data_IF_465492304177
#
_entry.id   IF_465492304177
#
_cell.length_a   1.000
_cell.length_b   1.000
_cell.length_c   1.000
_cell.angle_alpha   90.00
_cell.angle_beta   90.00
_cell.angle_gamma   90.00
#
_symmetry.space_group_name_H-M   'P 1'
#
loop_
_entity.id
_entity.type
_entity.pdbx_description
1 polymer ?
#
# COMPACT_ATOMS: atom_id res chain seq x y z
N UNK A 1 15.75 -3.09 13.23
CA UNK A 1 14.65 -3.09 12.17
C UNK A 1 15.31 -2.99 10.89
N UNK A 2 15.03 -4.01 9.99
CA UNK A 2 15.22 -4.38 8.75
C UNK A 2 14.54 -3.10 7.84
N UNK A 3 15.29 -2.23 6.90
CA UNK A 3 14.59 -1.28 6.30
C UNK A 3 14.59 -2.01 4.55
N UNK A 4 13.24 -2.23 4.11
CA UNK A 4 13.49 -3.13 2.94
C UNK A 4 13.71 -2.37 1.73
N UNK A 5 13.51 -1.11 1.40
CA UNK A 5 13.56 -0.25 0.59
C UNK A 5 13.13 1.37 0.83
N UNK A 6 14.34 2.20 0.60
CA UNK A 6 14.05 3.62 0.21
C UNK A 6 12.96 4.06 -1.05
N UNK A 7 12.99 3.35 -1.84
CA UNK A 7 12.27 3.76 -3.33
C UNK A 7 11.17 3.59 -2.94
N UNK A 8 10.16 2.98 -1.85
CA UNK A 8 8.73 2.22 -1.47
C UNK A 8 7.90 3.67 -1.53
N UNK A 9 6.80 3.66 -2.22
CA UNK A 9 6.04 5.09 -2.19
C UNK A 9 5.79 5.45 -1.01
N UNK A 10 5.80 6.71 -0.61
CA UNK A 10 4.67 7.06 0.64
C UNK A 10 3.19 6.60 1.12
N UNK A 11 2.70 6.79 -0.15
CA UNK A 11 1.64 6.23 -0.10
C UNK A 11 1.27 5.29 -1.70
N UNK A 12 1.48 4.21 -0.84
CA UNK A 12 0.65 2.28 -1.32
C UNK A 12 0.41 1.43 -0.57
N UNK A 13 -0.61 1.19 -1.63
CA UNK A 13 -1.51 -0.10 -0.50
C UNK A 13 -0.27 -1.48 -0.86
N UNK A 14 -0.12 -1.99 -0.01
CA UNK A 14 0.34 -3.80 0.22
C UNK A 14 -0.48 -4.58 0.06
N UNK A 15 -0.81 -5.61 -0.54
CA UNK A 15 -1.50 -7.02 0.03
C UNK A 15 -0.64 -7.98 0.10
N UNK A 16 -1.02 -8.61 1.40
CA UNK A 16 -0.33 -9.31 2.22
C UNK A 16 -0.99 -10.63 2.18
N UNK A 17 -0.66 -12.00 2.09
CA UNK A 17 -1.05 -13.44 2.29
C UNK A 17 -0.56 -14.07 3.33
N UNK A 18 -1.14 -14.99 3.73
CA UNK A 18 -0.33 -16.34 4.44
C UNK A 18 -0.53 -17.28 3.76
N UNK A 19 1.21 -17.92 3.58
CA UNK A 19 1.07 -19.04 2.42
C UNK A 19 1.25 -20.13 3.59
N UNK A 20 0.12 -21.13 4.09
CA UNK A 20 0.43 -22.27 4.85
C UNK A 20 1.68 -23.23 4.89
N UNK A 21 2.30 -22.83 5.86
CA UNK A 21 3.62 -23.91 5.76
C UNK A 21 4.96 -22.94 5.90
N UNK A 22 4.77 -21.64 4.91
CA UNK A 22 5.94 -21.09 4.45
C UNK A 22 5.95 -19.42 4.95
N UNK A 23 4.80 -18.70 5.73
CA UNK A 23 4.65 -17.53 5.90
C UNK A 23 4.25 -16.59 5.43
N UNK A 24 4.48 -15.19 5.42
CA UNK A 24 3.75 -14.26 4.39
C UNK A 24 4.56 -13.90 3.24
N UNK A 25 3.25 -13.62 1.93
CA UNK A 25 4.06 -12.94 1.15
C UNK A 25 3.72 -11.91 0.79
N UNK A 26 4.20 -10.84 0.12
CA UNK A 26 3.65 -9.85 -0.93
C UNK A 26 2.50 -10.09 -1.86
N UNK A 27 1.48 -9.93 -2.00
CA UNK A 27 0.82 -10.71 -3.10
C UNK A 27 1.20 -9.22 -4.25
N UNK A 28 0.82 -8.31 -4.01
CA UNK A 28 0.43 -6.77 -4.85
C UNK A 28 0.29 -5.47 -4.08
N UNK A 29 1.14 -4.29 -4.83
CA UNK A 29 1.57 -3.50 -4.87
C UNK A 29 1.20 -2.39 -5.20
N UNK A 30 -0.10 -1.84 -4.97
CA UNK A 30 -0.83 -0.51 -5.79
C UNK A 30 -0.80 0.59 -5.54
N UNK A 31 -1.08 1.65 -6.03
CA UNK A 31 -1.53 3.21 -5.59
C UNK A 31 -2.50 3.54 -5.27
N UNK A 32 -2.82 4.29 -4.38
CA UNK A 32 -4.59 3.86 -3.42
C UNK A 32 -5.13 4.26 -4.49
N UNK A 33 -5.42 4.95 -5.38
CA UNK A 33 -6.18 5.61 -6.25
C UNK A 33 -6.97 3.89 -7.29
N UNK A 34 -5.81 2.51 -7.10
CA UNK A 34 -5.99 1.29 -7.59
C UNK A 34 -7.02 0.61 -6.66
N UNK A 35 -7.09 1.13 -5.42
CA UNK A 35 -7.67 -0.16 -4.11
C UNK A 35 -9.20 0.35 -3.70
N UNK A 36 -9.22 -1.03 -3.35
CA UNK A 36 -10.48 -0.81 -2.53
C UNK A 36 -10.12 0.11 -1.08
N UNK A 37 -11.06 1.05 -1.14
CA UNK A 37 -10.72 2.35 0.02
C UNK A 37 -11.50 1.85 1.11
N UNK A 38 -12.73 1.30 0.30
CA UNK A 38 -14.11 0.71 1.67
C UNK A 38 -14.36 1.40 2.79
N UNK A 39 -14.43 1.71 3.86
CA UNK A 39 -15.05 2.89 4.94
C UNK A 39 -14.16 3.41 5.74
N UNK A 40 -13.03 3.57 4.85
CA UNK A 40 -11.77 4.48 5.20
C UNK A 40 -13.08 6.19 5.34
N UNK A 41 -11.82 7.00 6.03
CA UNK A 41 -12.52 8.35 6.11
C UNK A 41 -12.39 9.21 4.77
N UNK A 42 -13.44 9.59 3.53
CA UNK A 42 -13.31 10.18 2.34
C UNK A 42 -11.98 11.48 2.36
N UNK A 43 -11.77 12.20 3.76
CA UNK A 43 -11.31 13.49 3.50
C UNK A 43 -9.87 12.91 3.38
N UNK A 44 -9.48 11.98 4.60
CA UNK A 44 -8.13 11.50 4.72
C UNK A 44 -7.62 10.36 3.51
N UNK A 45 -8.80 9.73 3.02
CA UNK A 45 -8.35 8.90 1.74
C UNK A 45 -7.91 10.01 0.37
N UNK A 46 -8.16 11.15 0.18
CA UNK A 46 -8.12 12.14 -0.63
C UNK A 46 -6.22 12.30 -0.37
N UNK A 47 -6.17 12.78 0.66
CA UNK A 47 -4.71 13.47 0.83
C UNK A 47 -3.84 11.52 0.36
N UNK A 48 -4.07 10.72 0.73
CA UNK A 48 -3.52 9.41 0.51
C UNK A 48 -3.21 8.98 -1.26
N UNK A 49 -4.41 9.49 -1.66
CA UNK A 49 -4.87 9.20 -3.05
C UNK A 49 -3.56 10.31 -4.02
N UNK A 50 -3.95 11.44 -3.22
CA UNK A 50 -2.99 12.61 -4.07
C UNK A 50 -1.42 12.46 -4.01
N UNK A 51 -1.29 12.02 -2.72
CA UNK A 51 0.42 11.84 -2.15
C UNK A 51 0.56 10.40 -3.29
N UNK A 52 0.01 9.27 -3.68
CA UNK A 52 -0.04 8.26 -4.10
C UNK A 52 0.21 8.47 -6.01
N UNK A 53 -0.16 9.33 -5.93
CA UNK A 53 0.09 9.94 -7.60
C UNK A 53 1.66 10.84 -8.28
N UNK A 54 2.19 11.16 -6.51
CA UNK A 54 3.86 11.84 -6.39
C UNK A 54 4.58 10.53 -6.92
N UNK A 55 5.55 10.67 -8.30
CA UNK A 55 7.04 9.77 -8.11
C UNK A 55 7.87 10.11 -7.34
N UNK A 56 8.28 8.88 -6.53
CA UNK A 56 9.65 8.87 -6.27
C UNK A 56 10.61 9.34 -6.88
#
# INVERSE_FOLDING_TARGET
MQQYSETLSKAIVLDFGIIKGKGWALIEANPAWCSGLYACDAEKVLEVIVESCIKN
#
